data_IF_194942127314
#
_entry.id   IF_194942127314
#
_cell.length_a   1.000
_cell.length_b   1.000
_cell.length_c   1.000
_cell.angle_alpha   90.00
_cell.angle_beta   90.00
_cell.angle_gamma   90.00
#
_symmetry.space_group_name_H-M   'P 1'
#
loop_
_entity.id
_entity.type
_entity.pdbx_description
1 polymer ?
#
# COMPACT_ATOMS: atom_id res chain seq x y z
N UNK A 1 42.93 17.87 -36.05
CA UNK A 1 42.71 19.15 -36.82
C UNK A 1 40.83 19.52 -37.43
N UNK A 2 40.19 18.55 -37.35
CA UNK A 2 39.05 18.12 -37.51
C UNK A 2 38.25 19.05 -37.27
N UNK A 3 37.69 19.58 -35.60
CA UNK A 3 37.15 20.20 -34.94
C UNK A 3 36.87 21.08 -35.10
N UNK A 4 38.24 21.72 -35.98
CA UNK A 4 38.46 23.46 -35.93
C UNK A 4 37.93 23.80 -37.34
N UNK A 5 37.45 23.28 -38.18
CA UNK A 5 37.05 23.46 -39.05
C UNK A 5 35.84 22.94 -39.68
N UNK A 6 35.23 22.29 -38.68
CA UNK A 6 33.60 22.23 -39.21
C UNK A 6 32.84 22.49 -37.53
N UNK A 7 33.17 23.31 -36.71
CA UNK A 7 32.63 23.80 -35.37
C UNK A 7 30.87 23.47 -35.30
N UNK A 8 30.51 24.36 -36.09
CA UNK A 8 28.96 24.37 -35.72
C UNK A 8 28.39 22.76 -36.57
N UNK A 9 29.12 21.75 -36.94
CA UNK A 9 28.42 20.94 -37.07
C UNK A 9 28.71 19.86 -36.34
N UNK A 10 29.97 20.13 -35.57
CA UNK A 10 30.59 19.18 -34.57
C UNK A 10 29.95 19.58 -33.52
N UNK A 11 29.25 21.22 -32.98
CA UNK A 11 28.49 21.61 -32.12
C UNK A 11 27.18 20.76 -32.33
N UNK A 12 26.30 21.18 -33.33
CA UNK A 12 25.16 19.95 -33.35
C UNK A 12 25.11 18.44 -33.28
N UNK A 13 26.11 17.79 -34.16
CA UNK A 13 26.41 16.61 -33.33
C UNK A 13 26.75 16.22 -31.89
N UNK A 14 27.40 16.71 -31.13
CA UNK A 14 27.22 16.84 -30.12
C UNK A 14 26.16 17.13 -29.25
N UNK A 15 25.28 18.30 -29.47
CA UNK A 15 23.88 18.30 -28.75
C UNK A 15 23.05 17.31 -29.26
N UNK A 16 22.93 16.69 -30.78
CA UNK A 16 21.94 15.77 -30.78
C UNK A 16 22.46 14.26 -30.37
N UNK A 17 23.60 14.11 -30.05
CA UNK A 17 24.09 12.47 -29.90
C UNK A 17 23.59 12.82 -27.60
N UNK A 18 24.07 14.10 -27.38
CA UNK A 18 23.60 14.31 -26.06
C UNK A 18 21.96 14.12 -25.67
N UNK A 19 21.13 15.19 -26.61
CA UNK A 19 19.84 15.19 -26.44
C UNK A 19 19.07 13.14 -26.76
N UNK A 20 19.83 12.92 -27.56
CA UNK A 20 19.39 11.49 -27.91
C UNK A 20 19.91 11.06 -26.38
N UNK A 21 21.19 10.50 -25.94
CA UNK A 21 21.24 9.62 -24.69
C UNK A 21 20.33 10.08 -23.58
N UNK A 22 20.37 11.52 -23.36
CA UNK A 22 19.09 11.65 -22.06
C UNK A 22 17.93 10.98 -22.42
N UNK A 23 17.17 11.44 -23.59
CA UNK A 23 15.87 10.67 -24.09
C UNK A 23 15.55 8.97 -23.86
N UNK A 24 17.12 8.25 -24.48
CA UNK A 24 16.93 7.16 -24.14
C UNK A 24 17.14 6.51 -22.50
N UNK A 25 18.17 7.42 -21.34
CA UNK A 25 17.86 7.32 -20.45
C UNK A 25 16.91 7.57 -19.80
N UNK A 26 15.48 8.40 -19.85
CA UNK A 26 14.84 8.60 -19.60
C UNK A 26 13.33 7.57 -19.61
N UNK A 27 13.82 7.25 -20.91
CA UNK A 27 13.04 5.97 -21.19
C UNK A 27 13.30 4.68 -20.88
N UNK A 28 14.61 4.48 -20.46
CA UNK A 28 15.10 2.98 -20.28
C UNK A 28 14.99 3.27 -18.51
N UNK A 29 15.20 4.62 -17.84
CA UNK A 29 14.46 4.68 -16.41
C UNK A 29 13.46 4.30 -15.73
N UNK A 30 12.43 4.46 -17.03
CA UNK A 30 10.72 4.57 -16.94
C UNK A 30 10.64 3.00 -17.15
N UNK A 31 11.22 2.17 -17.68
CA UNK A 31 10.63 0.96 -18.44
C UNK A 31 11.15 0.21 -17.14
N UNK A 32 12.71 0.48 -16.45
CA UNK A 32 13.32 -0.49 -15.64
C UNK A 32 12.21 -0.09 -14.18
N UNK A 33 12.02 0.98 -14.00
CA UNK A 33 11.05 1.55 -12.88
C UNK A 33 9.52 0.63 -13.00
N UNK A 34 9.21 0.75 -14.27
CA UNK A 34 7.73 -0.37 -14.16
C UNK A 34 8.29 -2.38 -14.36
N UNK A 35 9.15 -2.37 -14.78
CA UNK A 35 9.64 -3.48 -15.31
C UNK A 35 10.14 -4.51 -13.28
N UNK A 36 10.73 -3.16 -12.24
CA UNK A 36 10.85 -3.68 -11.10
C UNK A 36 9.95 -3.31 -9.83
N UNK A 37 8.33 -2.46 -10.55
CA UNK A 37 7.43 -2.60 -9.51
C UNK A 37 7.23 -3.39 -8.46
N UNK A 38 6.80 -3.14 -7.68
CA UNK A 38 6.21 -4.34 -6.52
C UNK A 38 7.23 -5.70 -6.25
N UNK A 39 8.49 -5.45 -7.25
CA UNK A 39 9.52 -6.40 -6.73
C UNK A 39 9.79 -6.77 -5.77
N UNK A 40 10.31 -5.69 -4.48
CA UNK A 40 10.54 -6.08 -3.08
C UNK A 40 9.79 -6.42 -2.63
N UNK A 41 8.03 -6.57 -2.67
CA UNK A 41 7.34 -7.36 -1.80
C UNK A 41 7.88 -8.82 -2.28
N UNK A 42 7.71 -9.29 -0.90
CA UNK A 42 8.83 -10.94 -0.65
C UNK A 42 6.98 -11.83 -1.66
N UNK A 43 7.86 -12.63 -2.86
CA UNK A 43 6.51 -13.63 -3.23
C UNK A 43 5.32 -12.47 -4.05
N UNK A 44 6.08 -11.40 -4.76
CA UNK A 44 4.93 -10.29 -5.10
C UNK A 44 4.35 -10.94 -6.78
N UNK A 45 5.11 -11.99 -7.46
CA UNK A 45 4.81 -12.52 -8.51
C UNK A 45 3.61 -13.39 -7.95
N UNK A 46 3.18 -13.78 -6.55
CA UNK A 46 1.80 -15.12 -6.11
C UNK A 46 1.13 -14.11 -5.57
N UNK A 47 1.14 -12.24 -5.13
CA UNK A 47 0.30 -11.91 -4.97
C UNK A 47 -0.54 -11.12 -5.86
N UNK A 48 -2.02 -11.09 -5.71
CA UNK A 48 -2.95 -11.17 -6.58
C UNK A 48 -3.89 -9.69 -6.01
N UNK A 49 -4.17 -8.98 -6.72
CA UNK A 49 -4.90 -7.53 -5.75
C UNK A 49 -6.53 -8.31 -6.60
N UNK A 50 -7.59 -8.48 -6.16
CA UNK A 50 -9.11 -8.90 -6.83
C UNK A 50 -9.62 -6.94 -6.95
N UNK A 51 -9.96 -7.34 -8.26
CA UNK A 51 -10.61 -6.36 -8.76
C UNK A 51 -12.27 -6.42 -9.31
N UNK A 52 -13.28 -6.27 -8.89
CA UNK A 52 -14.38 -6.00 -8.86
C UNK A 52 -15.16 -5.62 -10.89
N UNK A 53 -15.72 -5.64 -11.49
CA UNK A 53 -16.22 -5.25 -12.26
C UNK A 53 -17.74 -4.72 -12.33
N UNK A 54 -17.53 -3.47 -12.08
CA UNK A 54 -18.97 -2.89 -12.17
C UNK A 54 -19.62 -2.99 -13.67
N UNK A 55 -20.52 -4.20 -13.65
CA UNK A 55 -21.20 -4.15 -15.14
C UNK A 55 -22.63 -4.00 -15.23
N UNK A 56 -22.48 -3.22 -15.97
CA UNK A 56 -24.19 -3.04 -17.03
C UNK A 56 -25.03 -2.14 -15.81
N UNK A 57 -25.19 -1.70 -14.73
CA UNK A 57 -25.94 -0.85 -14.35
C UNK A 57 -26.43 0.85 -14.69
N UNK A 58 -25.81 1.76 -15.78
CA UNK A 58 -24.86 2.66 -16.10
C UNK A 58 -25.39 2.61 -17.54
N UNK A 59 -25.72 1.36 -18.54
CA UNK A 59 -26.49 1.77 -19.78
C UNK A 59 -24.85 2.15 -20.71
N UNK A 60 -23.96 2.40 -20.10
CA UNK A 60 -22.83 2.93 -21.65
C UNK A 60 -21.98 1.36 -21.36
N UNK A 61 -21.80 0.76 -22.41
CA UNK A 61 -20.88 0.23 -22.71
C UNK A 61 -19.51 -0.33 -22.31
N UNK A 62 -18.94 0.65 -21.52
CA UNK A 62 -17.49 0.88 -21.05
C UNK A 62 -17.16 -0.42 -19.59
N UNK A 63 -16.25 -1.70 -19.71
CA UNK A 63 -16.41 -2.40 -18.30
C UNK A 63 -15.71 -1.93 -17.74
N UNK A 64 -16.54 -1.12 -16.50
CA UNK A 64 -15.21 -0.42 -15.61
C UNK A 64 -15.07 -1.26 -14.01
N UNK A 65 -13.73 -1.97 -14.30
CA UNK A 65 -12.96 -2.53 -12.96
C UNK A 65 -12.38 -1.32 -12.09
N UNK A 66 -13.07 -1.95 -10.86
CA UNK A 66 -12.92 -1.27 -9.40
C UNK A 66 -11.96 -2.21 -8.78
N UNK A 67 -11.08 -1.42 -8.20
CA UNK A 67 -10.03 -2.05 -7.06
C UNK A 67 -11.08 -2.02 -5.75
N UNK A 68 -11.83 -1.22 -5.55
CA UNK A 68 -12.78 -1.53 -4.52
C UNK A 68 -13.26 -2.69 -4.38
N UNK A 69 -13.47 -3.56 -3.81
CA UNK A 69 -14.97 -4.15 -3.15
C UNK A 69 -15.45 -4.72 -2.07
N UNK A 70 -16.61 -4.90 -1.31
CA UNK A 70 -17.35 -5.01 0.03
C UNK A 70 -15.83 -6.42 0.60
N UNK A 71 -15.90 -5.92 1.73
CA UNK A 71 -15.17 -7.09 2.11
C UNK A 71 -15.82 -8.60 2.75
N UNK A 72 -16.59 -8.49 3.06
CA UNK A 72 -17.61 -9.84 3.12
C UNK A 72 -17.51 -10.66 2.34
N UNK A 73 -18.12 -10.17 1.09
CA UNK A 73 -18.24 -11.12 -0.46
C UNK A 73 -17.06 -11.15 -0.92
N UNK A 74 -16.19 -10.34 -1.07
CA UNK A 74 -14.43 -11.04 -1.28
C UNK A 74 -13.89 -12.11 -0.80
N UNK A 75 -14.08 -11.88 0.95
CA UNK A 75 -13.21 -13.15 2.24
C UNK A 75 -14.06 -14.40 1.79
N UNK A 76 -15.74 -14.40 1.68
CA UNK A 76 -16.35 -15.49 1.55
C UNK A 76 -15.57 -16.50 0.20
N UNK A 77 -15.76 -15.30 -0.74
CA UNK A 77 -15.55 -16.08 -2.62
C UNK A 77 -13.83 -16.41 -2.54
N UNK A 78 -12.93 -15.92 -2.08
CA UNK A 78 -11.35 -16.31 -2.03
C UNK A 78 -11.32 -17.26 -1.15
N UNK A 79 -11.79 -17.46 0.21
CA UNK A 79 -11.86 -19.15 0.99
C UNK A 79 -12.57 -20.10 0.73
N UNK A 80 -13.16 -19.64 -0.58
CA UNK A 80 -13.72 -21.27 -1.69
C UNK A 80 -12.69 -21.27 -2.48
N UNK A 81 -11.65 -20.81 -2.40
CA UNK A 81 -10.58 -21.61 -3.81
C UNK A 81 -9.00 -22.10 -3.29
N UNK A 82 -9.25 -23.11 -3.73
CA UNK A 82 -7.81 -24.11 -3.69
C UNK A 82 -6.78 -23.37 -4.35
N UNK A 83 -5.67 -23.14 -3.38
CA UNK A 83 -4.35 -22.43 -4.31
C UNK A 83 -4.49 -21.41 -3.06
N UNK A 84 -5.59 -20.48 -2.65
CA UNK A 84 -5.09 -19.47 -1.82
C UNK A 84 -4.62 -19.67 -0.59
N UNK A 85 -3.54 -19.37 -0.01
CA UNK A 85 -2.58 -19.21 0.49
C UNK A 85 -3.05 -18.66 2.26
N UNK A 86 -3.02 -17.30 1.67
CA UNK A 86 -3.62 -16.30 2.73
C UNK A 86 -4.19 -14.97 1.88
N UNK A 87 -4.84 -14.24 2.68
CA UNK A 87 -6.04 -13.61 2.01
C UNK A 87 -6.12 -12.41 3.48
N UNK A 88 -5.67 -10.90 2.29
CA UNK A 88 -5.78 -9.60 3.39
C UNK A 88 -6.36 -8.84 2.39
N UNK A 89 -6.97 -7.30 3.46
CA UNK A 89 -7.76 -6.46 2.62
C UNK A 89 -7.10 -5.01 3.40
N UNK A 90 -6.59 -4.07 2.13
CA UNK A 90 -6.74 -2.33 2.97
C UNK A 90 -7.91 -1.82 2.96
N UNK A 91 -7.89 -0.57 3.60
CA UNK A 91 -8.65 0.20 2.99
C UNK A 91 -7.70 1.71 3.55
N UNK A 92 -7.70 2.22 2.07
CA UNK A 92 -7.16 3.71 1.66
C UNK A 92 -7.98 4.34 2.20
N UNK A 93 -7.52 5.52 2.06
CA UNK A 93 -7.94 6.85 2.91
C UNK A 93 -7.21 7.91 2.08
N UNK A 94 -8.36 8.44 1.13
CA UNK A 94 -7.79 9.41 0.23
C UNK A 94 -7.23 10.73 0.67
N UNK A 95 -6.80 10.85 1.83
CA UNK A 95 -6.44 11.96 2.53
C UNK A 95 -5.27 11.08 3.89
N UNK A 96 -3.57 11.60 3.86
CA UNK A 96 -3.17 11.30 4.70
C UNK A 96 -3.74 11.42 6.53
N UNK A 97 -3.69 10.29 7.12
CA UNK A 97 -4.37 10.72 8.40
C UNK A 97 -3.27 11.77 9.19
N UNK A 98 -3.97 12.38 9.90
CA UNK A 98 -3.03 12.93 11.13
C UNK A 98 -3.64 12.36 12.03
N UNK A 99 -2.32 12.11 12.23
CA UNK A 99 -1.53 11.39 14.00
C UNK A 99 -1.02 12.28 14.80
N UNK A 100 -1.18 12.29 16.07
CA UNK A 100 -0.40 13.14 17.08
C UNK A 100 0.74 12.34 18.04
N UNK A 101 1.44 12.59 18.93
CA UNK A 101 2.66 11.76 19.73
C UNK A 101 2.60 12.80 20.72
N UNK A 102 2.12 12.27 21.92
CA UNK A 102 2.53 13.10 23.14
C UNK A 102 4.14 12.50 23.71
N UNK A 103 5.18 13.29 23.92
CA UNK A 103 6.23 13.16 24.27
C UNK A 103 6.38 13.50 26.09
N UNK A 104 6.37 12.39 27.03
CA UNK A 104 5.98 12.30 28.47
C UNK A 104 5.24 13.32 29.06
N UNK A 105 4.46 13.30 28.69
CA UNK A 105 3.06 14.33 28.99
C UNK A 105 2.94 15.32 28.72
N UNK A 106 3.62 15.78 27.89
CA UNK A 106 3.68 17.48 27.11
C UNK A 106 2.39 17.84 26.35
N UNK A 107 3.16 18.33 25.63
CA UNK A 107 1.75 19.02 24.29
C UNK A 107 1.72 17.92 22.93
N UNK A 108 0.68 17.51 22.92
CA UNK A 108 0.32 17.05 21.93
C UNK A 108 1.23 17.59 20.13
N UNK A 109 2.24 17.15 19.90
CA UNK A 109 2.71 17.41 18.24
C UNK A 109 2.16 16.47 16.96
N UNK A 110 1.43 17.11 16.23
CA UNK A 110 0.60 16.83 14.76
C UNK A 110 1.68 16.65 13.88
N UNK A 111 1.33 15.21 13.12
CA UNK A 111 1.58 14.84 12.34
C UNK A 111 0.70 14.36 10.62
N UNK A 112 1.07 14.48 9.53
CA UNK A 112 0.39 14.17 8.76
C UNK A 112 0.99 13.07 8.07
N UNK A 113 0.68 11.53 7.91
CA UNK A 113 1.35 10.44 7.64
C UNK A 113 0.04 9.66 6.69
N UNK A 114 0.93 9.09 5.56
CA UNK A 114 0.00 7.77 5.26
C UNK A 114 -0.07 6.78 6.06
N UNK A 115 -1.01 6.10 6.15
CA UNK A 115 -1.77 4.94 6.79
C UNK A 115 -2.40 4.25 6.01
N UNK A 116 -2.86 2.98 6.59
CA UNK A 116 -3.73 1.90 5.77
C UNK A 116 -4.46 1.12 7.22
N UNK A 117 -5.45 0.66 7.13
CA UNK A 117 -6.83 -0.27 7.87
C UNK A 117 -6.46 -1.50 6.96
N UNK A 118 -5.71 -2.41 7.85
CA UNK A 118 -5.29 -3.19 7.09
C UNK A 118 -5.69 -4.80 8.26
N UNK A 119 -5.82 -5.90 7.33
CA UNK A 119 -6.22 -6.84 8.14
C UNK A 119 -4.60 -7.78 8.75
N UNK A 120 -4.59 -8.11 9.75
CA UNK A 120 -3.43 -8.99 10.13
C UNK A 120 -2.62 -9.81 9.40
N UNK A 121 -3.22 -10.27 8.28
CA UNK A 121 -2.61 -11.00 7.74
C UNK A 121 -1.96 -10.52 6.38
N UNK A 122 -2.02 -9.24 6.34
CA UNK A 122 -1.22 -8.28 4.91
C UNK A 122 -0.02 -8.13 5.80
N UNK A 123 0.24 -8.46 6.88
CA UNK A 123 2.00 -8.58 7.20
C UNK A 123 2.47 -9.46 6.06
N UNK A 124 2.16 -10.91 6.53
CA UNK A 124 2.65 -12.10 5.45
C UNK A 124 2.41 -11.55 3.98
N UNK A 125 1.55 -11.54 3.58
CA UNK A 125 1.10 -11.25 2.10
C UNK A 125 2.26 -10.24 1.62
N UNK A 126 2.49 -8.95 2.26
CA UNK A 126 3.12 -8.13 1.95
C UNK A 126 4.75 -8.45 2.17
N UNK A 127 4.66 -9.43 3.28
CA UNK A 127 6.46 -9.58 3.49
C UNK A 127 7.62 -8.52 4.32
N UNK A 128 6.69 -8.09 5.34
CA UNK A 128 6.85 -7.29 6.51
C UNK A 128 8.26 -7.59 7.05
N UNK A 129 9.36 -6.33 6.84
CA UNK A 129 10.73 -7.19 7.12
C UNK A 129 10.79 -5.95 8.84
N UNK A 130 10.56 -7.53 9.74
CA UNK A 130 10.38 -6.45 11.13
C UNK A 130 11.60 -6.39 11.70
N UNK A 131 11.92 -5.19 12.57
CA UNK A 131 13.18 -4.53 12.54
C UNK A 131 13.35 -4.84 14.44
N UNK A 132 12.15 -4.20 14.86
CA UNK A 132 11.66 -4.57 16.33
C UNK A 132 10.71 -4.59 16.93
N UNK A 133 10.34 -5.44 17.80
CA UNK A 133 8.86 -5.32 18.41
C UNK A 133 8.17 -6.79 18.14
N UNK A 134 6.62 -7.31 18.16
CA UNK A 134 6.42 -8.23 18.08
C UNK A 134 4.86 -7.96 17.58
N UNK A 135 5.02 -8.14 15.70
CA UNK A 135 4.07 -7.70 14.72
C UNK A 135 2.83 -8.84 14.97
N UNK A 136 3.17 -10.12 15.28
CA UNK A 136 1.67 -10.84 15.82
C UNK A 136 0.65 -9.80 16.74
N UNK A 137 1.39 -9.30 17.67
CA UNK A 137 0.38 -8.32 18.41
C UNK A 137 -0.48 -6.89 17.89
N UNK A 138 -0.45 -7.07 16.71
CA UNK A 138 -1.20 -6.44 16.05
C UNK A 138 -2.94 -7.08 16.00
N UNK A 139 -2.91 -8.28 15.92
CA UNK A 139 -4.37 -8.96 16.29
C UNK A 139 -4.99 -8.21 17.26
N UNK A 140 -4.07 -7.58 18.60
CA UNK A 140 -4.73 -6.95 19.55
C UNK A 140 -6.02 -5.49 18.70
N UNK A 141 -6.81 -5.17 19.62
CA UNK A 141 -7.20 -3.88 19.40
C UNK A 141 -6.44 -2.78 19.84
N UNK A 142 -6.35 -1.64 19.33
CA UNK A 142 -5.99 -0.41 19.67
C UNK A 142 -4.13 -0.61 19.22
N UNK A 143 -3.95 -1.55 18.34
CA UNK A 143 -2.50 -1.45 18.11
C UNK A 143 -2.19 -1.15 16.74
N UNK A 144 -0.57 -0.42 16.49
CA UNK A 144 -0.49 -0.27 14.91
C UNK A 144 0.96 -0.75 14.74
N UNK A 145 1.33 -0.62 13.82
CA UNK A 145 2.82 -1.15 13.52
C UNK A 145 3.28 0.18 12.88
N UNK A 146 4.52 0.40 12.71
CA UNK A 146 5.32 1.63 11.85
C UNK A 146 6.04 1.43 11.22
N UNK A 147 6.66 2.25 10.28
CA UNK A 147 7.78 2.10 9.81
C UNK A 147 9.26 2.88 10.40
N UNK A 148 10.21 2.49 10.03
CA UNK A 148 11.41 3.12 10.65
C UNK A 148 11.31 4.57 10.57
N UNK A 149 10.73 5.08 9.16
CA UNK A 149 11.16 5.89 8.85
C UNK A 149 9.82 6.95 9.98
N UNK A 150 8.96 6.69 10.27
CA UNK A 150 7.53 7.17 10.67
C UNK A 150 8.48 6.98 12.41
N UNK A 151 8.70 5.88 13.11
CA UNK A 151 9.21 6.16 14.39
C UNK A 151 10.31 6.69 14.44
N UNK A 152 11.37 7.12 13.56
CA UNK A 152 11.94 8.50 13.47
C UNK A 152 11.66 9.88 13.42
N UNK A 153 10.62 9.91 12.57
CA UNK A 153 9.68 11.35 12.41
C UNK A 153 9.00 11.42 13.80
N UNK A 154 8.41 10.73 14.31
CA UNK A 154 7.27 10.41 15.16
C UNK A 154 8.17 10.88 16.53
N UNK A 155 9.32 10.88 17.17
CA UNK A 155 10.37 10.17 18.16
C UNK A 155 9.62 9.04 18.95
N UNK A 156 9.40 8.18 18.42
CA UNK A 156 8.60 6.95 19.18
C UNK A 156 9.02 5.75 18.81
N UNK A 157 9.07 5.11 19.77
CA UNK A 157 9.50 3.24 19.50
C UNK A 157 8.34 2.40 20.21
N UNK A 158 8.45 1.04 20.00
CA UNK A 158 7.66 -0.23 20.19
C UNK A 158 7.19 0.11 21.54
N UNK A 159 5.94 0.11 22.04
CA UNK A 159 5.38 0.38 23.23
C UNK A 159 4.81 1.66 23.73
N UNK A 160 5.18 3.15 22.91
CA UNK A 160 4.64 4.01 22.67
C UNK A 160 3.42 4.16 22.29
N UNK A 161 2.60 5.45 21.90
CA UNK A 161 1.47 5.53 21.49
C UNK A 161 1.29 6.50 20.42
N UNK A 162 0.59 6.50 19.36
CA UNK A 162 0.38 7.12 18.64
C UNK A 162 -1.26 7.33 18.56
N UNK A 163 -1.29 8.58 18.85
CA UNK A 163 -3.16 9.27 18.56
C UNK A 163 -3.75 9.40 17.22
N UNK A 164 -4.88 9.57 16.78
CA UNK A 164 -5.60 9.24 15.63
C UNK A 164 -6.49 10.24 16.07
N UNK A 165 -7.17 11.25 15.23
CA UNK A 165 -8.01 11.83 14.92
C UNK A 165 -9.30 11.33 15.76
N UNK A 166 -9.94 11.98 16.73
CA UNK A 166 -10.84 11.85 17.03
C UNK A 166 -12.26 12.98 16.75
N UNK A 167 -13.36 12.81 16.97
CA UNK A 167 -14.07 14.36 16.89
C UNK A 167 -15.04 14.34 15.54
N UNK A 168 -16.06 15.47 15.71
CA UNK A 168 -17.11 15.71 14.31
C UNK A 168 -16.07 16.40 13.16
N UNK A 169 -16.65 16.24 12.29
CA UNK A 169 -15.75 16.59 10.96
C UNK A 169 -15.05 18.46 11.00
N UNK A 170 -14.22 18.17 10.68
CA UNK A 170 -13.35 19.53 9.82
C UNK A 170 -13.03 20.52 11.36
N UNK A 171 -13.79 20.72 12.16
CA UNK A 171 -13.20 22.12 13.20
C UNK A 171 -12.38 21.75 14.41
N UNK A 172 -12.82 20.37 14.69
CA UNK A 172 -12.63 20.32 16.55
C UNK A 172 -11.21 18.77 16.46
N UNK A 173 -10.78 18.59 14.90
CA UNK A 173 -9.82 17.62 15.40
C UNK A 173 -8.57 17.31 16.57
N UNK A 174 -8.77 16.68 17.19
CA UNK A 174 -7.89 16.20 18.74
C UNK A 174 -7.67 14.86 18.53
N UNK A 175 -6.51 14.66 19.26
CA UNK A 175 -5.41 13.46 19.65
C UNK A 175 -6.60 12.64 20.79
N UNK A 176 -7.73 11.68 19.73
CA UNK A 176 -8.51 10.48 20.83
C UNK A 176 -8.25 8.79 21.16
N UNK A 177 -7.70 8.56 19.79
CA UNK A 177 -7.66 7.40 20.07
C UNK A 177 -6.45 6.67 19.64
N UNK A 178 -5.92 6.56 20.87
CA UNK A 178 -4.35 5.75 21.22
C UNK A 178 -4.32 4.86 21.17
N UNK A 179 -3.15 4.29 19.97
CA UNK A 179 -2.86 3.38 19.12
C UNK A 179 -1.98 2.43 20.01
N UNK A 180 -1.18 1.63 20.66
CA UNK A 180 0.41 1.35 21.09
C UNK A 180 1.04 0.63 19.75
N UNK A 181 2.05 1.04 19.73
CA UNK A 181 3.22 0.85 18.87
C UNK A 181 3.44 -0.81 19.29
N UNK A 182 3.51 -1.66 17.95
CA UNK A 182 3.60 -3.28 18.56
C UNK A 182 5.04 -4.10 17.86
N UNK A 183 5.43 -3.05 16.95
CA UNK A 183 6.15 -3.51 15.72
C UNK A 183 6.76 -2.30 15.27
N UNK A 184 7.88 -2.35 14.85
CA UNK A 184 8.56 -1.10 13.85
C UNK A 184 8.87 -2.24 12.46
N UNK A 185 8.86 -1.58 11.51
CA UNK A 185 9.32 -2.62 10.35
C UNK A 185 10.06 -1.39 9.27
N UNK A 186 10.93 -2.32 8.34
CA UNK A 186 11.70 -1.30 7.46
C UNK A 186 10.43 -0.97 6.59
N UNK A 187 10.97 0.25 6.17
CA UNK A 187 10.40 1.43 5.16
C UNK A 187 10.38 0.74 3.76
N UNK A 188 9.07 0.59 3.08
CA UNK A 188 9.06 0.32 1.49
C UNK A 188 9.71 1.29 0.65
N UNK A 189 10.47 0.28 -0.31
CA UNK A 189 11.45 1.09 -1.53
C UNK A 189 10.15 2.10 -2.41
N UNK A 190 10.55 2.88 -3.02
CA UNK A 190 10.00 3.86 -3.97
C UNK A 190 9.08 2.99 -4.96
N UNK A 191 9.54 2.08 -5.36
CA UNK A 191 8.82 1.11 -6.36
C UNK A 191 8.05 -0.01 -5.52
N UNK A 192 7.35 0.44 -5.02
CA UNK A 192 6.07 -0.39 -4.39
C UNK A 192 4.65 0.50 -4.36
N UNK A 193 3.79 0.39 -4.31
CA UNK A 193 2.59 0.90 -3.92
C UNK A 193 2.31 1.13 -2.27
N UNK A 194 2.99 0.17 -1.26
CA UNK A 194 3.49 0.72 -0.22
C UNK A 194 3.97 2.02 0.14
N UNK A 195 5.04 2.47 -0.87
CA UNK A 195 5.48 3.42 -0.45
C UNK A 195 5.38 5.04 0.23
N UNK A 196 5.49 5.00 1.02
CA UNK A 196 4.84 6.06 1.94
C UNK A 196 3.50 5.87 2.63
N UNK A 197 3.14 4.85 2.69
CA UNK A 197 2.25 4.21 3.62
C UNK A 197 3.20 3.66 4.96
N UNK A 198 3.59 4.26 6.34
CA UNK A 198 4.30 4.85 7.76
C UNK A 198 3.40 4.21 8.54
N UNK A 199 2.01 3.87 8.62
CA UNK A 199 1.14 3.86 9.66
C UNK A 199 0.18 2.32 9.28
N UNK A 200 0.30 1.34 9.50
CA UNK A 200 -0.30 -0.12 9.49
C UNK A 200 -1.57 -0.13 11.14
N UNK A 201 -3.12 -0.09 10.96
CA UNK A 201 -3.63 0.04 11.97
C UNK A 201 -4.44 -1.47 11.58
N UNK A 202 -4.72 -2.49 12.89
CA UNK A 202 -5.62 -3.40 12.51
C UNK A 202 -6.92 -2.73 12.11
N UNK A 203 -7.36 -3.42 11.14
CA UNK A 203 -9.03 -3.59 10.80
C UNK A 203 -9.48 -4.99 11.00
N UNK A 204 -10.50 -4.79 12.58
CA UNK A 204 -10.85 -5.53 13.19
C UNK A 204 -12.16 -5.92 12.27
N UNK A 205 -12.11 -5.45 11.05
CA UNK A 205 -13.40 -6.03 10.02
C UNK A 205 -13.97 -7.56 10.16
N UNK A 206 -14.18 -8.20 11.14
CA UNK A 206 -14.40 -9.43 11.58
C UNK A 206 -15.86 -9.56 11.88
N UNK A 207 -16.24 -8.67 11.60
CA UNK A 207 -18.17 -8.87 11.84
C UNK A 207 -19.28 -8.90 10.79
N UNK A 208 -18.70 -8.49 9.02
CA UNK A 208 -19.15 -8.42 8.47
C UNK A 208 -20.75 -8.20 7.79
N UNK A 209 -21.14 -7.58 9.32
CA UNK A 209 -22.54 -6.57 9.88
C UNK A 209 -22.20 -4.93 9.27
N UNK A 210 -22.43 -4.94 8.20
CA UNK A 210 -22.79 -3.95 7.63
C UNK A 210 -21.75 -2.29 6.95
N UNK A 211 -20.58 -3.29 6.35
CA UNK A 211 -20.08 -3.05 5.39
C UNK A 211 -19.91 -3.01 3.73
N UNK A 212 -21.53 -2.66 3.55
CA UNK A 212 -21.16 -2.54 2.21
C UNK A 212 -20.28 -1.39 1.39
N UNK A 213 -19.65 -0.66 2.17
CA UNK A 213 -18.40 -0.57 1.72
C UNK A 213 -17.41 -0.57 0.86
N UNK A 214 -17.31 -0.06 -0.26
CA UNK A 214 -16.31 -0.69 -1.70
C UNK A 214 -15.15 0.44 -1.26
N UNK A 215 -14.88 0.30 -0.22
CA UNK A 215 -13.08 1.05 0.10
C UNK A 215 -12.20 0.42 0.50
N UNK A 216 -12.65 -0.72 -0.11
CA UNK A 216 -11.52 -2.09 0.51
C UNK A 216 -10.32 -2.43 -1.16
N UNK A 217 -9.52 -2.68 -0.83
CA UNK A 217 -8.84 -3.10 -1.81
C UNK A 217 -7.61 -4.76 -1.50
N UNK A 218 -8.43 -5.61 -1.99
CA UNK A 218 -8.39 -6.73 -1.72
C UNK A 218 -7.18 -7.88 -2.19
N UNK A 219 -6.61 -8.54 -1.34
CA UNK A 219 -5.32 -9.19 -2.15
C UNK A 219 -5.32 -10.50 -1.76
N UNK A 220 -4.68 -11.26 -2.54
CA UNK A 220 -4.85 -13.06 -2.53
C UNK A 220 -3.21 -13.02 -2.59
N UNK A 221 -2.60 -14.20 -1.85
CA UNK A 221 -1.33 -14.68 -2.05
C UNK A 221 -1.60 -15.96 -2.71
N UNK A 222 -1.34 -16.54 -3.48
CA UNK A 222 -1.50 -17.88 -3.92
C UNK A 222 -0.57 -18.58 -3.47
N UNK A 223 -0.76 -20.31 -3.71
CA UNK A 223 0.21 -21.02 -3.17
C UNK A 223 1.54 -21.17 -4.28
N UNK A 224 2.64 -21.74 -4.67
CA UNK A 224 3.61 -22.10 -5.09
C UNK A 224 2.81 -22.89 -6.58
N UNK A 225 2.86 -22.35 -8.00
CA UNK A 225 2.31 -23.30 -9.09
C UNK A 225 0.85 -23.42 -8.66
N UNK A 226 -0.01 -22.39 -7.85
CA UNK A 226 -1.58 -22.59 -8.15
C UNK A 226 -1.96 -22.21 -9.62
N UNK A 227 -3.03 -22.53 -9.94
CA UNK A 227 -3.74 -22.24 -11.46
C UNK A 227 -4.93 -20.97 -10.99
N UNK A 228 -3.80 -20.55 -11.57
CA UNK A 228 -4.79 -18.51 -11.32
C UNK A 228 -5.69 -18.39 -12.84
N UNK A 229 -5.48 -19.23 -13.60
CA UNK A 229 -6.59 -18.90 -14.85
C UNK A 229 -7.86 -19.64 -14.48
N UNK A 230 -7.42 -20.83 -13.55
CA UNK A 230 -8.98 -21.33 -12.99
C UNK A 230 -9.74 -20.23 -11.98
N UNK A 231 -8.65 -20.02 -11.12
CA UNK A 231 -9.11 -18.93 -10.10
C UNK A 231 -9.72 -17.61 -10.87
N UNK A 232 -9.37 -16.74 -11.98
CA UNK A 232 -9.70 -15.91 -12.87
C UNK A 232 -11.55 -16.42 -13.53
N UNK A 233 -11.57 -17.61 -13.91
CA UNK A 233 -12.52 -18.19 -14.54
C UNK A 233 -13.74 -18.21 -13.56
N UNK A 234 -13.53 -18.96 -12.38
CA UNK A 234 -13.99 -18.83 -11.17
C UNK A 234 -14.44 -17.51 -10.54
N UNK A 235 -13.70 -16.54 -10.41
CA UNK A 235 -14.29 -15.04 -9.94
C UNK A 235 -15.08 -14.98 -11.20
N UNK A 236 -14.78 -14.88 -12.25
CA UNK A 236 -15.46 -14.00 -13.62
C UNK A 236 -17.06 -14.68 -13.57
N UNK A 237 -17.24 -16.17 -13.27
CA UNK A 237 -18.15 -16.29 -13.61
C UNK A 237 -19.53 -16.33 -12.25
N UNK A 238 -19.19 -15.54 -11.29
CA UNK A 238 -20.16 -15.12 -10.36
C UNK A 238 -20.25 -13.67 -10.09
#
# INVERSE_FOLDING_TARGET
MTLKRYKIASVLNIVGLTLAFVAFYVIASQVWYSATYNRPIEDSDRVYMISALWGGTLGQGDEDWSSGSPNPVTRESVEMFPGAETFTHLREYAQPHRVWTQADGGDFRKFNMGSYDMAPEGLEVFGFDILAGDASQIKEPNTVVISKGAAERLGIGVGDQVYYEGGEWYDNMRPEKPQTVVAIFKDFPKNTFLYNHHIFKNDNCKDGKGNNNWNYNHYVKFEDGADIEAFKKIWMDK
#
